data_IF_353729658791
#
_entry.id   IF_353729658791
#
_cell.length_a   1.000
_cell.length_b   1.000
_cell.length_c   1.000
_cell.angle_alpha   90.00
_cell.angle_beta   90.00
_cell.angle_gamma   90.00
#
_symmetry.space_group_name_H-M   'P 1'
#
loop_
_entity.id
_entity.type
_entity.pdbx_description
1 polymer ?
#
# COMPACT_ATOMS: atom_id res chain seq x y z
N UNK A 1 -8.47 19.63 32.16
CA UNK A 1 -7.39 18.97 31.39
C UNK A 1 -7.76 18.19 30.14
N UNK A 2 -7.76 19.12 29.14
CA UNK A 2 -8.49 18.50 27.87
C UNK A 2 -7.47 16.95 27.68
N UNK A 3 -8.21 16.18 27.27
CA UNK A 3 -7.29 14.97 26.84
C UNK A 3 -6.93 15.36 25.43
N UNK A 4 -5.58 15.47 24.90
CA UNK A 4 -4.91 15.54 23.76
C UNK A 4 -5.21 14.44 22.68
N UNK A 5 -6.42 14.80 21.09
CA UNK A 5 -6.88 13.47 20.84
C UNK A 5 -5.33 13.49 19.97
N UNK A 6 -4.99 11.87 20.58
CA UNK A 6 -3.58 11.66 20.13
C UNK A 6 -3.98 11.13 18.84
N UNK A 7 -2.63 11.28 18.22
CA UNK A 7 -2.80 11.32 16.18
C UNK A 7 -2.59 9.59 15.72
N UNK A 8 -3.49 8.68 16.18
CA UNK A 8 -4.03 8.01 15.95
C UNK A 8 -2.78 7.38 14.63
N UNK A 9 -2.14 8.28 13.84
CA UNK A 9 -1.15 8.18 12.69
C UNK A 9 0.58 7.89 13.25
N UNK A 10 0.71 8.68 14.58
CA UNK A 10 1.96 8.68 14.83
C UNK A 10 1.86 7.32 15.72
N UNK A 11 0.84 6.52 16.58
CA UNK A 11 0.89 5.44 16.99
C UNK A 11 1.13 4.63 16.08
N UNK A 12 0.83 4.63 15.08
CA UNK A 12 1.09 3.12 13.79
C UNK A 12 2.41 3.59 13.41
N UNK A 13 2.83 4.86 13.33
CA UNK A 13 4.46 4.98 12.81
C UNK A 13 5.25 4.23 13.88
N UNK A 14 4.98 4.44 15.58
CA UNK A 14 5.75 4.29 16.37
C UNK A 14 5.67 2.42 16.99
N UNK A 15 4.73 1.72 16.62
CA UNK A 15 4.41 0.40 16.12
C UNK A 15 5.73 -0.71 15.75
N UNK A 16 5.59 -1.44 16.72
CA UNK A 16 6.92 -2.18 16.17
C UNK A 16 6.76 -3.03 14.98
N UNK A 17 5.99 -2.91 14.70
CA UNK A 17 5.72 -3.61 12.76
C UNK A 17 6.55 -2.34 12.02
N UNK A 18 6.33 -1.42 11.98
CA UNK A 18 6.34 0.06 11.52
C UNK A 18 7.77 0.22 11.77
N UNK A 19 8.07 0.35 13.00
CA UNK A 19 10.03 0.22 13.13
C UNK A 19 10.23 -0.85 12.34
N UNK A 20 10.37 -2.15 12.48
CA UNK A 20 10.48 -3.05 11.65
C UNK A 20 11.00 -3.12 10.03
N UNK A 21 9.71 -2.63 9.64
CA UNK A 21 9.53 -2.01 8.42
C UNK A 21 10.40 -0.74 7.78
N UNK A 22 10.54 -0.02 8.56
CA UNK A 22 11.61 1.32 8.36
C UNK A 22 13.05 0.87 8.09
N UNK A 23 13.48 -0.14 9.45
CA UNK A 23 15.10 -0.81 9.53
C UNK A 23 15.19 -1.28 8.70
N UNK A 24 13.71 -2.46 8.31
CA UNK A 24 14.73 -3.38 6.96
C UNK A 24 14.58 -2.61 5.66
N UNK A 25 13.22 -1.69 5.52
CA UNK A 25 13.78 -0.93 4.41
C UNK A 25 14.98 0.23 4.32
N UNK A 26 15.56 0.66 5.08
CA UNK A 26 16.87 1.14 5.53
C UNK A 26 17.95 0.56 5.60
N UNK A 27 17.99 -0.87 5.40
CA UNK A 27 18.89 -1.83 5.06
C UNK A 27 19.15 -2.30 3.63
N UNK A 28 18.29 -2.22 2.76
CA UNK A 28 18.12 -2.39 1.36
C UNK A 28 19.50 -2.15 0.44
N UNK A 29 19.80 -2.89 -0.31
CA UNK A 29 20.88 -2.04 -1.40
C UNK A 29 20.51 -1.14 -2.15
N UNK A 30 21.32 0.04 -2.13
CA UNK A 30 21.67 1.23 -2.78
C UNK A 30 20.78 1.13 -3.86
N UNK A 31 19.58 1.64 -4.04
CA UNK A 31 18.46 1.59 -5.49
C UNK A 31 17.63 2.44 -5.21
N UNK A 32 16.62 2.56 -6.00
CA UNK A 32 15.66 3.23 -6.79
C UNK A 32 14.20 3.11 -5.31
N UNK A 33 14.00 1.56 -5.26
CA UNK A 33 13.23 0.93 -4.14
C UNK A 33 13.47 1.56 -2.88
N UNK A 34 14.88 1.41 -2.58
CA UNK A 34 15.42 1.98 -0.97
C UNK A 34 15.30 3.59 -0.87
N UNK A 35 15.95 4.15 -1.62
CA UNK A 35 15.61 5.76 -1.48
C UNK A 35 13.77 6.36 -1.49
N UNK A 36 13.08 6.10 -2.50
CA UNK A 36 11.66 5.32 -2.65
C UNK A 36 11.21 5.22 -1.45
N UNK A 37 11.41 4.15 -0.64
CA UNK A 37 11.10 3.70 0.41
C UNK A 37 11.05 4.50 2.13
N UNK A 38 12.51 4.82 1.72
CA UNK A 38 13.25 5.75 3.09
C UNK A 38 12.54 6.84 2.78
N UNK A 39 12.04 7.69 1.78
CA UNK A 39 11.52 9.06 1.17
C UNK A 39 9.94 8.92 1.41
N UNK A 40 9.16 7.77 1.27
CA UNK A 40 7.71 7.69 1.58
C UNK A 40 7.62 7.75 3.13
N UNK A 41 8.68 7.05 4.25
CA UNK A 41 8.64 7.04 5.40
C UNK A 41 8.75 8.78 6.11
N UNK A 42 9.73 9.48 5.39
CA UNK A 42 10.06 10.52 5.72
C UNK A 42 8.69 11.40 5.69
N UNK A 43 7.77 11.28 4.29
CA UNK A 43 6.78 12.08 3.96
C UNK A 43 5.99 11.67 5.19
N UNK A 44 5.43 10.99 5.86
CA UNK A 44 4.63 9.98 6.96
C UNK A 44 4.97 10.72 7.95
N UNK A 45 6.13 10.66 8.36
CA UNK A 45 6.48 11.38 9.17
C UNK A 45 6.01 12.99 9.78
N UNK A 46 6.81 14.00 8.52
CA UNK A 46 6.06 14.96 8.02
C UNK A 46 4.65 15.26 8.40
N UNK A 47 3.98 14.22 7.29
CA UNK A 47 2.24 14.04 7.36
C UNK A 47 1.78 14.24 8.86
N UNK A 48 2.19 13.32 9.57
CA UNK A 48 1.69 13.18 11.15
C UNK A 48 2.51 14.09 11.98
N UNK A 49 3.19 14.92 11.95
CA UNK A 49 3.80 16.32 13.06
C UNK A 49 3.22 17.52 12.46
N UNK A 50 2.77 17.64 11.03
CA UNK A 50 2.26 19.50 10.95
C UNK A 50 0.91 18.54 10.89
N UNK A 51 -0.28 17.66 10.83
CA UNK A 51 -1.38 17.17 10.85
C UNK A 51 -2.10 17.94 11.81
N UNK A 52 -1.64 18.76 13.26
CA UNK A 52 -2.50 19.97 13.77
C UNK A 52 -2.28 21.05 13.57
N UNK A 53 -0.84 21.65 12.67
CA UNK A 53 -0.89 22.82 12.28
C UNK A 53 -1.38 23.03 10.96
N UNK A 54 -1.48 21.83 9.87
CA UNK A 54 -2.12 22.11 8.47
C UNK A 54 -2.33 20.70 8.06
N UNK A 55 -3.83 20.44 8.16
CA UNK A 55 -4.01 19.62 7.39
C UNK A 55 -4.43 19.14 6.32
N UNK A 56 -4.27 20.15 5.42
CA UNK A 56 -3.95 19.83 3.79
C UNK A 56 -2.91 19.93 3.87
N UNK A 57 -1.65 20.39 4.05
CA UNK A 57 -0.03 20.25 3.54
C UNK A 57 0.07 18.61 4.49
N UNK A 58 -0.57 18.22 5.29
CA UNK A 58 -0.72 16.72 5.96
C UNK A 58 -1.09 16.00 4.76
N UNK A 59 -1.99 16.51 4.59
CA UNK A 59 -2.66 15.50 3.40
C UNK A 59 -2.34 15.37 2.14
N UNK A 60 -1.05 16.50 2.05
CA UNK A 60 -0.43 16.56 0.49
C UNK A 60 0.85 15.67 0.50
N UNK A 61 1.26 15.67 2.20
CA UNK A 61 2.06 14.36 2.65
C UNK A 61 2.01 13.13 2.58
N UNK A 62 1.15 12.90 2.96
CA UNK A 62 0.55 11.90 3.64
C UNK A 62 0.23 10.89 1.96
N UNK A 63 -0.42 11.52 0.62
CA UNK A 63 -0.48 11.38 -0.64
C UNK A 63 1.13 11.44 -0.68
N UNK A 64 2.09 12.07 -1.06
CA UNK A 64 3.46 12.11 -1.62
C UNK A 64 3.51 10.95 -1.20
N UNK A 65 3.45 10.39 0.19
CA UNK A 65 4.37 9.36 0.79
C UNK A 65 3.62 7.58 -0.11
N UNK A 66 2.38 7.84 -0.35
CA UNK A 66 1.98 6.30 -0.73
C UNK A 66 2.38 6.74 -2.37
N UNK A 67 2.40 8.05 -2.92
CA UNK A 67 3.37 7.87 -4.39
C UNK A 67 4.58 7.00 -4.11
N UNK A 68 5.78 7.57 -3.45
CA UNK A 68 6.99 6.61 -3.15
C UNK A 68 6.87 5.51 -2.74
N UNK A 69 6.17 4.84 -1.70
CA UNK A 69 6.05 3.67 -1.56
C UNK A 69 5.54 2.99 -3.14
N UNK A 70 4.28 3.34 -3.64
CA UNK A 70 4.48 2.58 -5.00
C UNK A 70 5.61 2.75 -6.10
N UNK A 71 6.44 4.05 -6.12
CA UNK A 71 7.64 3.79 -6.67
C UNK A 71 8.80 2.65 -6.39
N UNK A 72 8.97 2.38 -4.89
CA UNK A 72 9.19 1.52 -4.32
C UNK A 72 8.80 0.15 -4.92
N UNK A 73 8.07 0.16 -4.40
CA UNK A 73 7.15 -1.63 -4.72
C UNK A 73 7.27 -2.39 -6.29
N UNK A 74 7.46 -0.66 -7.10
CA UNK A 74 7.61 -1.35 -8.34
C UNK A 74 9.03 -1.38 -9.37
N UNK A 75 9.52 -0.46 -8.49
CA UNK A 75 11.30 -0.73 -8.67
C UNK A 75 11.52 -1.72 -8.14
N UNK A 76 11.16 -2.28 -6.88
CA UNK A 76 11.58 -3.86 -6.44
C UNK A 76 10.86 -5.04 -7.29
N UNK A 77 9.17 -4.71 -8.15
CA UNK A 77 9.05 -5.75 -8.94
C UNK A 77 10.15 -5.81 -9.84
N UNK A 78 10.34 -4.79 -10.21
CA UNK A 78 11.49 -4.53 -11.78
C UNK A 78 12.56 -5.30 -11.36
N UNK A 79 12.93 -5.40 -10.23
CA UNK A 79 14.72 -6.24 -10.29
C UNK A 79 14.28 -7.61 -9.60
N UNK A 80 13.27 -7.99 -8.89
CA UNK A 80 13.18 -9.30 -8.22
C UNK A 80 12.15 -10.16 -9.01
N UNK A 81 11.59 -10.32 -10.30
CA UNK A 81 10.87 -11.54 -10.30
C UNK A 81 9.56 -10.88 -11.45
N UNK A 82 9.27 -9.78 -11.20
CA UNK A 82 7.82 -9.21 -12.11
C UNK A 82 8.00 -8.60 -13.32
N UNK A 83 9.09 -8.50 -13.96
CA UNK A 83 9.84 -7.99 -14.71
C UNK A 83 9.39 -7.24 -16.01
N UNK A 84 8.75 -8.18 -16.54
CA UNK A 84 7.78 -7.93 -17.86
C UNK A 84 6.58 -7.17 -17.82
N UNK A 85 5.69 -7.38 -16.51
CA UNK A 85 4.97 -6.78 -16.38
C UNK A 85 5.19 -5.29 -15.46
N UNK A 86 5.41 -5.49 -14.59
CA UNK A 86 6.30 -4.32 -13.92
C UNK A 86 6.90 -2.98 -15.04
N UNK A 87 7.05 -3.88 -15.90
CA UNK A 87 7.52 -2.60 -16.95
C UNK A 87 7.02 -1.97 -17.39
N UNK A 88 5.48 -2.48 -17.66
CA UNK A 88 4.27 -1.54 -18.38
C UNK A 88 3.99 -0.20 -17.22
N UNK A 89 3.99 -0.45 -16.41
CA UNK A 89 3.70 0.53 -15.20
C UNK A 89 4.25 1.57 -15.64
N UNK A 90 3.92 3.07 -16.00
CA UNK A 90 4.57 4.06 -15.60
C UNK A 90 4.88 5.09 -14.56
N UNK A 91 5.92 4.99 -14.04
CA UNK A 91 5.69 5.84 -12.52
C UNK A 91 5.56 7.11 -13.08
N UNK A 92 5.97 7.56 -14.30
CA UNK A 92 5.46 9.29 -14.18
C UNK A 92 3.99 9.85 -14.65
N UNK A 93 3.28 8.54 -14.81
CA UNK A 93 1.43 8.73 -15.03
C UNK A 93 0.88 8.13 -13.92
N UNK A 94 0.17 10.10 -13.71
CA UNK A 94 -0.91 9.50 -12.00
C UNK A 94 -1.57 8.37 -12.00
N UNK A 95 -2.34 8.30 -13.02
CA UNK A 95 -3.16 7.21 -13.27
C UNK A 95 -2.65 5.74 -12.79
N UNK A 96 -1.40 5.76 -13.31
CA UNK A 96 -0.63 3.93 -12.83
C UNK A 96 -0.32 3.89 -12.07
N UNK A 97 0.09 5.25 -10.81
CA UNK A 97 0.18 5.12 -9.62
C UNK A 97 -0.44 4.96 -8.49
N UNK A 98 -2.25 5.87 -9.08
CA UNK A 98 -3.43 5.49 -8.14
C UNK A 98 -4.19 4.16 -8.49
N UNK A 99 -3.46 3.22 -9.51
CA UNK A 99 -3.45 2.12 -9.71
C UNK A 99 -3.44 1.06 -8.48
N UNK A 100 -1.86 1.28 -8.38
CA UNK A 100 -1.34 0.31 -8.09
C UNK A 100 -1.79 0.52 -6.19
N UNK A 101 -1.88 1.79 -5.92
CA UNK A 101 -2.31 2.41 -4.45
C UNK A 101 -3.76 1.45 -4.28
N UNK A 102 -4.86 2.10 -5.37
CA UNK A 102 -6.18 1.27 -4.80
C UNK A 102 -5.70 -0.13 -5.16
N UNK A 103 -5.58 -0.61 -5.48
CA UNK A 103 -4.89 -2.54 -5.71
C UNK A 103 -4.35 -2.89 -4.51
N UNK A 104 -3.46 -1.93 -3.71
CA UNK A 104 -2.77 -2.35 -2.51
C UNK A 104 -3.83 -2.16 -1.83
N UNK A 105 -4.50 -0.76 -1.42
CA UNK A 105 -5.61 -1.00 -0.86
C UNK A 105 -6.70 -1.53 -0.65
N UNK A 106 -7.41 -2.10 -1.76
CA UNK A 106 -8.06 -3.37 -1.57
C UNK A 106 -8.07 -4.81 -0.99
N UNK A 107 -6.41 -4.67 -1.36
CA UNK A 107 -5.91 -6.38 -0.59
C UNK A 107 -5.41 -6.12 0.97
N UNK A 108 -5.19 -4.76 1.18
CA UNK A 108 -5.19 -4.19 3.02
C UNK A 108 -7.02 -4.42 3.26
N UNK A 109 -8.05 -3.82 3.02
CA UNK A 109 -9.45 -4.28 3.16
C UNK A 109 -9.43 -5.67 3.05
N UNK A 110 -9.19 -6.48 2.48
CA UNK A 110 -9.38 -8.16 2.10
C UNK A 110 -8.49 -8.70 3.63
N UNK A 111 -7.67 -8.45 3.94
CA UNK A 111 -7.05 -8.99 4.70
C UNK A 111 -7.53 -8.51 6.23
N UNK A 112 -7.76 -7.34 6.38
CA UNK A 112 -8.54 -6.83 7.32
C UNK A 112 -9.46 -7.13 7.65
N UNK A 113 -10.37 -7.67 7.04
CA UNK A 113 -12.04 -8.39 6.92
C UNK A 113 -11.91 -9.50 7.59
N UNK A 114 -10.55 -10.45 6.91
CA UNK A 114 -10.57 -11.76 7.10
C UNK A 114 -9.70 -11.57 9.25
N UNK A 115 -9.60 -10.82 9.66
CA UNK A 115 -8.65 -9.92 10.25
C UNK A 115 -7.10 -10.53 10.92
N UNK A 116 -6.69 -10.77 9.57
CA UNK A 116 -5.43 -10.84 9.96
C UNK A 116 -4.73 -9.82 11.05
N UNK A 117 -3.89 -10.03 11.68
CA UNK A 117 -3.19 -9.61 12.58
C UNK A 117 -1.11 -10.06 12.41
N UNK A 118 -0.76 -9.03 12.63
CA UNK A 118 0.87 -9.24 12.22
C UNK A 118 1.27 -8.55 13.53
N UNK A 119 2.73 -8.74 13.93
CA UNK A 119 3.35 -8.81 14.69
C UNK A 119 4.75 -8.79 13.98
N UNK A 120 6.31 -8.31 14.72
CA UNK A 120 7.40 -8.86 14.42
C UNK A 120 7.02 -9.99 15.30
N UNK A 121 8.41 -11.40 14.54
CA UNK A 121 8.62 -12.40 14.81
C UNK A 121 9.53 -12.45 16.26
N UNK A 122 9.37 -13.43 17.07
CA UNK A 122 10.61 -13.67 18.46
C UNK A 122 12.19 -12.92 18.02
N UNK A 123 12.34 -13.50 17.20
CA UNK A 123 13.87 -13.79 16.35
C UNK A 123 14.15 -12.22 16.23
N UNK A 124 13.24 -11.37 15.65
CA UNK A 124 12.95 -10.21 15.24
C UNK A 124 13.46 -9.89 13.28
N UNK A 125 13.60 -11.08 13.16
CA UNK A 125 14.37 -11.50 11.71
C UNK A 125 13.04 -10.81 10.09
N UNK A 126 11.70 -11.23 11.22
CA UNK A 126 10.65 -11.21 10.02
C UNK A 126 9.35 -10.82 11.01
N UNK A 127 8.29 -10.54 9.75
CA UNK A 127 7.06 -10.37 10.21
C UNK A 127 6.37 -11.68 9.91
N UNK A 128 5.14 -11.71 11.44
CA UNK A 128 4.61 -13.54 11.23
C UNK A 128 3.37 -12.48 11.29
N UNK A 129 2.34 -13.08 10.76
CA UNK A 129 1.21 -13.43 10.82
C UNK A 129 -0.23 -14.36 11.85
N UNK A 130 -1.05 -13.63 12.59
CA UNK A 130 -1.89 -14.63 12.68
C UNK A 130 -3.40 -14.11 11.95
N UNK A 131 -4.10 -15.36 11.60
CA UNK A 131 -5.15 -15.41 11.10
C UNK A 131 -6.23 -16.30 11.65
N UNK A 132 -7.54 -16.11 11.89
CA UNK A 132 -8.25 -16.72 12.86
C UNK A 132 -8.68 -18.13 11.10
N UNK A 133 -9.24 -19.22 12.16
CA UNK A 133 -9.41 -20.49 11.44
C UNK A 133 -10.15 -21.61 12.11
N UNK A 134 -10.54 -22.52 11.71
CA UNK A 134 -11.82 -23.06 12.33
C UNK A 134 -11.01 -24.03 13.71
N UNK A 135 -10.14 -24.08 13.80
CA UNK A 135 -9.00 -24.29 14.66
C UNK A 135 -8.76 -23.38 15.76
N UNK A 136 -9.27 -22.29 15.83
CA UNK A 136 -8.86 -20.70 16.63
C UNK A 136 -8.16 -20.13 15.17
N UNK A 137 -6.66 -20.50 15.84
CA UNK A 137 -5.50 -19.32 14.86
C UNK A 137 -5.03 -20.10 14.18
N UNK A 138 -4.35 -19.54 13.09
CA UNK A 138 -3.01 -20.14 12.50
C UNK A 138 -2.05 -18.73 12.79
N UNK A 139 -0.93 -19.50 12.33
CA UNK A 139 0.40 -18.62 12.58
C UNK A 139 1.27 -18.88 11.93
N UNK A 140 1.96 -17.75 11.17
CA UNK A 140 3.18 -18.44 10.24
C UNK A 140 4.19 -17.27 9.67
N UNK A 141 5.26 -17.30 9.41
CA UNK A 141 6.13 -15.81 8.78
C UNK A 141 4.76 -15.59 7.67
N UNK A 142 5.18 -14.06 7.40
CA UNK A 142 4.46 -13.30 6.59
C UNK A 142 5.11 -13.18 5.43
N UNK A 143 4.74 -13.19 4.24
CA UNK A 143 5.04 -13.43 3.13
C UNK A 143 4.48 -12.67 1.97
N UNK A 144 4.89 -12.32 1.09
CA UNK A 144 3.61 -12.01 -0.13
C UNK A 144 3.43 -12.98 -1.18
N UNK A 145 4.49 -14.56 -0.81
CA UNK A 145 3.90 -15.64 -1.45
C UNK A 145 3.03 -16.18 -0.69
N UNK A 146 2.67 -15.96 0.52
CA UNK A 146 1.18 -16.02 1.53
C UNK A 146 -0.21 -15.73 0.87
N UNK A 147 -0.01 -14.18 -0.08
CA UNK A 147 -1.08 -14.36 -0.41
C UNK A 147 -1.93 -14.74 -1.71
N UNK A 148 -3.36 -14.96 -2.00
CA UNK A 148 -3.75 -15.18 -3.05
C UNK A 148 -4.91 -14.47 -2.90
N UNK A 149 -5.47 -14.40 -4.46
CA UNK A 149 -6.71 -13.88 -5.47
C UNK A 149 -7.06 -15.13 -5.72
N UNK A 150 -8.69 -15.28 -4.91
CA UNK A 150 -9.36 -16.45 -5.34
C UNK A 150 -10.64 -16.05 -6.23
N UNK A 151 -11.20 -15.52 -7.29
CA UNK A 151 -11.72 -15.68 -8.25
C UNK A 151 -12.93 -16.46 -8.14
N UNK A 152 -14.18 -15.99 -7.54
CA UNK A 152 -15.24 -16.77 -7.15
C UNK A 152 -15.38 -18.22 -6.83
N UNK A 153 -15.52 -19.03 -6.11
CA UNK A 153 -15.51 -20.56 -6.08
C UNK A 153 -14.42 -21.37 -5.90
N UNK A 154 -13.01 -21.15 -5.49
CA UNK A 154 -12.11 -21.46 -4.68
C UNK A 154 -11.73 -21.20 -3.52
N UNK A 155 -11.75 -22.56 -2.04
CA UNK A 155 -11.41 -21.77 -1.35
C UNK A 155 -10.01 -22.07 -0.99
N UNK A 156 -9.31 -21.14 -0.25
CA UNK A 156 -7.85 -20.99 -0.26
C UNK A 156 -7.15 -22.31 0.48
N UNK A 157 -5.80 -22.78 -0.44
CA UNK A 157 -5.55 -23.92 -0.15
C UNK A 157 -5.02 -24.08 1.55
N UNK A 158 -4.18 -24.90 2.21
CA UNK A 158 -4.01 -24.72 3.83
C UNK A 158 -2.83 -23.91 3.84
N UNK A 159 -2.90 -22.82 4.74
CA UNK A 159 -1.45 -21.91 4.77
C UNK A 159 -1.79 -20.76 4.06
N UNK A 160 -2.82 -20.16 3.26
CA UNK A 160 -2.76 -19.16 1.96
C UNK A 160 -3.74 -18.37 2.97
N UNK A 161 -3.29 -16.82 2.73
CA UNK A 161 -3.71 -15.21 3.34
C UNK A 161 -4.65 -15.46 1.76
N UNK A 162 -6.22 -15.14 2.12
CA UNK A 162 -7.21 -15.03 1.40
C UNK A 162 -7.91 -13.30 1.04
N UNK A 163 -7.69 -13.00 -0.81
CA UNK A 163 -7.80 -11.65 -0.54
C UNK A 163 -9.38 -11.25 -1.25
N UNK A 164 -10.05 -12.52 -1.61
CA UNK A 164 -11.10 -12.40 -1.95
C UNK A 164 -10.63 -12.17 -3.78
N UNK A 165 -11.98 -11.67 -3.86
CA UNK A 165 -12.11 -11.44 -5.48
C UNK A 165 -11.66 -10.17 -5.75
N UNK A 166 -11.40 -10.52 -7.44
CA UNK A 166 -10.41 -9.27 -7.92
C UNK A 166 -11.77 -8.59 -8.59
N UNK A 167 -11.86 -7.18 -7.91
CA UNK A 167 -13.46 -6.29 -8.54
C UNK A 167 -13.34 -6.08 -9.87
N UNK A 168 -14.70 -5.64 -9.99
CA UNK A 168 -15.10 -5.24 -11.85
C UNK A 168 -14.54 -4.17 -12.18
N UNK A 169 -13.73 -4.12 -13.50
CA UNK A 169 -12.49 -3.24 -14.39
C UNK A 169 -13.19 -2.02 -14.38
N UNK A 170 -14.65 -1.66 -14.37
CA UNK A 170 -15.24 -0.15 -13.88
C UNK A 170 -15.38 0.47 -12.81
N UNK A 171 -15.18 -0.61 -12.18
CA UNK A 171 -15.38 -0.15 -9.92
C UNK A 171 -13.91 0.56 -10.28
N UNK A 172 -13.47 -0.49 -10.84
CA UNK A 172 -12.04 0.26 -10.55
C UNK A 172 -11.54 1.61 -11.07
N UNK A 173 -11.95 1.82 -12.48
CA UNK A 173 -11.42 2.90 -13.51
C UNK A 173 -11.98 3.96 -12.47
N UNK A 174 -13.31 4.38 -12.11
CA UNK A 174 -13.79 5.44 -11.05
C UNK A 174 -13.14 5.49 -10.08
N UNK A 175 -12.51 4.50 -8.87
CA UNK A 175 -11.89 4.62 -8.35
C UNK A 175 -10.64 5.29 -8.70
N UNK A 176 -9.72 4.97 -9.46
CA UNK A 176 -8.66 5.64 -9.97
C UNK A 176 -8.30 6.74 -10.55
N UNK A 177 -9.28 7.23 -11.29
CA UNK A 177 -9.57 8.38 -11.47
C UNK A 177 -9.65 9.54 -10.67
N UNK A 178 -10.47 8.85 -9.49
CA UNK A 178 -10.63 9.95 -8.20
C UNK A 178 -9.44 10.05 -7.48
N UNK A 179 -8.38 8.92 -7.31
CA UNK A 179 -6.97 9.06 -6.32
C UNK A 179 -6.09 9.49 -7.39
N UNK A 180 -6.42 9.70 -8.51
CA UNK A 180 -5.51 10.41 -9.44
C UNK A 180 -5.48 11.68 -9.54
N UNK A 181 -7.00 11.78 -9.36
CA UNK A 181 -7.11 13.53 -8.83
C UNK A 181 -7.09 14.26 -8.13
N UNK A 182 -7.29 13.33 -6.83
CA UNK A 182 -7.57 13.95 -5.39
C UNK A 182 -6.36 14.35 -4.95
N UNK A 183 -4.70 14.34 -5.62
CA UNK A 183 -3.43 15.66 -5.26
C UNK A 183 -3.80 16.82 -6.23
N UNK A 184 -4.49 17.29 -6.94
CA UNK A 184 -4.64 18.06 -7.51
C UNK A 184 -6.20 19.10 -7.14
N UNK A 185 -7.07 17.94 -6.65
CA UNK A 185 -7.98 18.36 -5.82
C UNK A 185 -7.18 19.13 -4.19
N UNK A 186 -6.68 18.82 -3.82
CA UNK A 186 -5.86 19.37 -2.46
C UNK A 186 -5.10 20.70 -2.71
N UNK A 187 -4.98 21.20 -3.57
CA UNK A 187 -4.01 22.24 -3.39
C UNK A 187 -4.18 23.26 -4.60
N UNK A 188 -5.46 23.01 -5.18
CA UNK A 188 -5.44 24.31 -6.57
C UNK A 188 -6.83 24.47 -5.87
N UNK A 189 -7.32 25.80 -5.81
CA UNK A 189 -8.48 26.45 -5.68
C UNK A 189 -9.61 25.90 -7.41
N UNK A 190 -10.49 25.41 -7.02
CA UNK A 190 -11.70 25.32 -7.88
C UNK A 190 -12.72 26.29 -8.28
N UNK A 191 -13.28 26.74 -9.42
CA UNK A 191 -14.43 27.58 -9.53
C UNK A 191 -15.37 27.67 -8.81
N UNK A 192 -15.52 26.40 -7.81
CA UNK A 192 -16.43 26.31 -6.73
C UNK A 192 -15.93 26.63 -5.33
N UNK A 193 -14.46 26.85 -5.36
CA UNK A 193 -13.99 27.19 -3.94
C UNK A 193 -12.73 26.54 -3.70
N UNK A 194 -12.31 27.16 -2.63
CA UNK A 194 -10.43 26.80 -2.03
C UNK A 194 -10.97 25.36 -1.58
N UNK A 195 -9.81 24.52 -1.21
CA UNK A 195 -10.27 23.43 -0.81
C UNK A 195 -9.44 23.01 0.53
N UNK A 196 -10.06 22.54 1.59
CA UNK A 196 -10.07 22.21 2.87
C UNK A 196 -9.29 20.79 3.28
N UNK A 197 -8.83 20.48 2.33
CA UNK A 197 -8.44 19.16 2.64
C UNK A 197 -8.93 17.63 2.46
N UNK A 198 -8.87 16.87 2.88
CA UNK A 198 -9.70 15.48 3.35
C UNK A 198 -10.76 15.78 3.69
N UNK A 199 -11.85 15.43 3.40
CA UNK A 199 -13.13 15.61 4.31
C UNK A 199 -13.17 14.68 5.61
N UNK A 200 -12.26 14.03 6.20
CA UNK A 200 -11.85 13.29 7.19
C UNK A 200 -10.31 12.89 6.92
N UNK A 201 -9.76 14.40 7.37
CA UNK A 201 -8.47 13.98 7.39
C UNK A 201 -7.37 12.69 8.20
N UNK A 202 -8.33 13.02 9.72
CA UNK A 202 -7.33 11.91 9.86
C UNK A 202 -7.72 10.18 9.84
N UNK A 203 -8.71 10.44 9.11
CA UNK A 203 -8.87 8.79 9.17
C UNK A 203 -8.24 8.56 7.26
N UNK A 204 -8.11 9.73 7.02
CA UNK A 204 -7.43 9.84 5.72
C UNK A 204 -5.66 9.67 5.34
N UNK A 205 -5.20 10.04 6.92
CA UNK A 205 -3.92 9.97 6.84
C UNK A 205 -3.54 8.22 7.66
N UNK A 206 -4.18 8.06 8.76
CA UNK A 206 -4.00 6.37 8.67
C UNK A 206 -4.28 5.87 7.75
N UNK A 207 -5.01 5.93 6.88
CA UNK A 207 -5.51 5.28 5.75
C UNK A 207 -4.29 5.20 5.06
N UNK A 208 -3.33 6.26 4.54
CA UNK A 208 -2.08 6.57 3.79
C UNK A 208 -1.08 5.85 4.09
N UNK A 209 -0.97 6.14 5.81
CA UNK A 209 0.05 5.43 6.76
C UNK A 209 0.01 4.44 6.71
N UNK A 210 -0.96 3.41 6.35
CA UNK A 210 -0.78 1.35 6.89
C UNK A 210 -1.09 1.26 5.18
N UNK A 211 -1.12 2.16 4.03
CA UNK A 211 -1.24 1.64 2.73
C UNK A 211 0.63 1.67 2.19
N UNK A 212 1.07 3.11 3.08
CA UNK A 212 2.58 3.14 2.33
C UNK A 212 3.34 1.98 3.09
N UNK A 213 3.00 1.72 4.67
CA UNK A 213 3.64 1.02 5.52
C UNK A 213 3.44 -0.89 4.56
N UNK A 214 2.48 -0.95 4.41
CA UNK A 214 2.40 -2.39 3.79
C UNK A 214 3.31 -2.15 2.24
N UNK A 215 3.04 -1.44 1.40
CA UNK A 215 3.76 -0.75 0.15
C UNK A 215 5.18 -1.73 0.19
N UNK A 216 5.82 -0.83 1.54
CA UNK A 216 7.02 -0.63 1.56
C UNK A 216 7.72 -2.11 2.16
N UNK A 217 6.97 -2.51 3.37
CA UNK A 217 6.53 -4.07 3.45
C UNK A 217 6.70 -5.10 2.51
N UNK A 218 5.98 -4.70 1.44
CA UNK A 218 6.10 -5.85 0.22
C UNK A 218 7.49 -5.79 -0.57
N UNK A 219 7.75 -4.33 -0.51
CA UNK A 219 9.42 -3.83 -1.26
C UNK A 219 10.33 -4.89 -0.43
N UNK A 220 10.19 -4.46 0.93
CA UNK A 220 11.51 -5.24 1.44
C UNK A 220 11.05 -7.18 1.24
N UNK A 221 9.80 -7.49 1.27
CA UNK A 221 9.44 -8.82 1.26
C UNK A 221 10.35 -9.48 -0.41
N UNK A 222 9.88 -8.53 -1.30
CA UNK A 222 10.69 -8.87 -2.64
C UNK A 222 12.30 -9.05 -2.75
N UNK A 223 12.57 -8.33 -1.85
CA UNK A 223 14.10 -8.34 -1.81
C UNK A 223 15.15 -9.52 -1.06
N UNK A 224 14.07 -9.86 0.24
CA UNK A 224 14.86 -10.70 1.71
C UNK A 224 14.18 -11.75 0.69
N UNK A 225 12.96 -11.95 -0.02
CA UNK A 225 12.53 -13.45 -0.58
C UNK A 225 12.53 -13.59 -2.21
N UNK A 226 13.53 -13.21 -2.87
CA UNK A 226 13.81 -13.08 -4.29
C UNK A 226 13.32 -14.04 -5.29
N UNK A 227 13.37 -15.54 -4.23
CA UNK A 227 12.91 -16.51 -5.30
C UNK A 227 11.58 -17.08 -4.96
N UNK A 228 10.77 -16.40 -4.50
CA UNK A 228 9.40 -17.05 -3.95
C UNK A 228 8.87 -16.55 -5.55
N UNK A 229 7.37 -17.76 -5.37
CA UNK A 229 6.74 -17.04 -6.20
C UNK A 229 5.37 -16.03 -5.35
N UNK A 230 4.99 -15.41 -6.46
CA UNK A 230 4.31 -14.35 -5.43
C UNK A 230 2.96 -14.24 -7.19
N UNK A 231 2.29 -15.04 -7.06
CA UNK A 231 1.14 -14.93 -7.91
C UNK A 231 0.04 -13.91 -7.86
N UNK A 232 -0.34 -13.43 -6.51
CA UNK A 232 -1.13 -12.16 -6.63
C UNK A 232 -0.57 -10.99 -7.05
N UNK A 233 1.14 -10.57 -6.73
CA UNK A 233 1.61 -9.69 -7.66
C UNK A 233 1.51 -9.74 -8.99
N UNK A 234 1.42 -10.84 -9.70
CA UNK A 234 1.27 -11.22 -11.13
C UNK A 234 -0.27 -10.82 -11.60
N UNK A 235 -0.99 -11.12 -10.73
CA UNK A 235 -2.58 -11.33 -11.08
C UNK A 235 -2.87 -9.39 -11.38
N UNK A 236 -2.29 -8.62 -9.71
CA UNK A 236 -2.17 -7.20 -10.06
C UNK A 236 -1.53 -6.50 -11.20
N UNK A 237 -0.73 -6.97 -11.33
CA UNK A 237 0.29 -5.61 -12.93
C UNK A 237 -0.82 -6.40 -13.68
N UNK A 238 -1.52 -7.80 -14.60
CA UNK A 238 -2.00 -8.33 -15.56
C UNK A 238 -3.30 -7.59 -15.40
N UNK A 239 -4.04 -7.17 -13.89
CA UNK A 239 -5.15 -6.39 -14.03
C UNK A 239 -4.90 -4.96 -14.66
N UNK A 240 -3.68 -4.26 -14.29
CA UNK A 240 -2.78 -3.39 -14.33
C UNK A 240 -2.93 -2.79 -15.44
N UNK A 241 -1.94 -3.52 -16.41
CA UNK A 241 -1.77 -4.21 -17.76
C UNK A 241 -3.26 -3.77 -18.35
N UNK A 242 -4.02 -4.53 -18.66
CA UNK A 242 -5.47 -4.56 -19.00
C UNK A 242 -6.50 -3.61 -19.28
N UNK A 243 -6.13 -2.91 -17.86
CA UNK A 243 -7.04 -0.99 -17.55
C UNK A 243 -6.26 -0.03 -18.48
N UNK A 244 -4.97 -0.24 -18.73
CA UNK A 244 -4.39 0.63 -19.40
C UNK A 244 -5.14 0.67 -20.78
N UNK A 245 -4.35 -0.55 -21.35
CA UNK A 245 -4.72 -1.23 -22.90
C UNK A 245 -6.36 -0.65 -23.35
N UNK A 246 -6.90 -0.95 -22.11
CA UNK A 246 -8.21 -0.71 -22.38
C UNK A 246 -8.80 0.71 -22.31
N UNK A 247 -8.33 1.43 -21.62
CA UNK A 247 -8.45 2.98 -21.49
C UNK A 247 -7.67 3.65 -22.58
N UNK A 248 -6.85 3.26 -23.26
CA UNK A 248 -6.37 3.70 -24.60
C UNK A 248 -7.23 3.37 -25.37
N UNK A 249 -7.67 2.74 -25.88
CA UNK A 249 -8.38 1.82 -27.09
C UNK A 249 -9.96 2.85 -26.69
N UNK A 250 -10.29 3.26 -25.30
CA UNK A 250 -11.65 4.39 -25.70
C UNK A 250 -11.28 5.97 -25.54
N UNK A 251 -10.13 5.95 -25.58
CA UNK A 251 -9.76 7.38 -26.23
C UNK A 251 -10.00 7.78 -27.69
#
# INVERSE_FOLDING_TARGET
MQSKAISNSSEILEHDVSRWVADSASKLEASRAKFCSVNSLRFLRWASEIFETSPIVASFCALNATEEAVAAFIAAAKKHGHKKLAKQVNLHDHQSKALVSVFAQRCSRAAKQGRLAIAVSQNRDMLAFRLPDDSGYRYGPLHLSSFRIYPNIQTAGDGLIELGDMPPVEDLQAEVRRVAEARNQLLYATNTGVQTGFKSPQTSLVRETQLSLGLIWATVDMYMNPDQDRPFINAVLEGMTSLSTKCKAQK
#
